data_IF_608763160337
#
_entry.id   IF_608763160337
#
_cell.length_a   1.000
_cell.length_b   1.000
_cell.length_c   1.000
_cell.angle_alpha   90.00
_cell.angle_beta   90.00
_cell.angle_gamma   90.00
#
_symmetry.space_group_name_H-M   'P 1'
#
loop_
_entity.id
_entity.type
_entity.pdbx_description
1 polymer ?
#
# COMPACT_ATOMS: atom_id res chain seq x y z
N UNK A 1 9.18 -9.98 -3.37
CA UNK A 1 8.97 -8.39 -2.65
C UNK A 1 7.42 -7.80 -2.81
N UNK A 2 7.52 -8.45 -1.38
CA UNK A 2 5.87 -8.22 -1.30
C UNK A 2 5.12 -7.02 -1.14
N UNK A 3 3.76 -7.15 -1.23
CA UNK A 3 3.06 -6.13 -0.93
C UNK A 3 2.28 -6.13 0.77
N UNK A 4 2.78 -7.42 0.85
CA UNK A 4 2.67 -7.65 2.71
C UNK A 4 3.76 -6.32 3.40
N UNK A 5 5.01 -6.25 3.04
CA UNK A 5 5.73 -5.27 3.50
C UNK A 5 5.28 -3.85 4.20
N UNK A 6 4.71 -3.27 2.95
CA UNK A 6 4.05 -2.17 3.27
C UNK A 6 2.63 -1.65 4.29
N UNK A 7 1.89 -3.11 4.14
CA UNK A 7 0.75 -3.07 4.33
C UNK A 7 1.14 -3.54 6.36
N UNK A 8 2.33 -3.93 6.40
CA UNK A 8 2.94 -4.84 7.86
C UNK A 8 3.71 -2.85 8.30
N UNK A 9 4.20 -2.12 7.88
CA UNK A 9 4.42 -1.17 8.13
C UNK A 9 3.15 -0.18 8.25
N UNK A 10 2.81 0.27 7.83
CA UNK A 10 1.19 1.07 7.79
C UNK A 10 0.50 0.42 8.71
N UNK A 11 0.28 -0.76 9.13
CA UNK A 11 -0.30 -0.97 10.15
C UNK A 11 0.27 -0.71 11.64
N UNK A 12 1.63 -1.12 11.52
CA UNK A 12 2.69 -0.24 12.55
C UNK A 12 2.49 0.97 13.05
N UNK A 13 2.68 1.41 12.00
CA UNK A 13 2.19 2.96 12.43
C UNK A 13 0.52 3.34 12.93
N UNK A 14 0.21 2.58 12.67
CA UNK A 14 -1.53 2.57 12.77
C UNK A 14 -2.12 1.68 14.14
N UNK A 15 -0.95 1.17 15.16
CA UNK A 15 -0.94 0.07 16.04
C UNK A 15 -1.09 1.20 17.25
N UNK A 16 -2.01 0.49 17.96
CA UNK A 16 -2.20 1.46 19.50
C UNK A 16 -1.35 1.05 20.69
N UNK A 17 -0.35 0.02 20.38
CA UNK A 17 1.00 -0.80 21.02
C UNK A 17 2.21 -0.07 20.68
N UNK A 18 2.42 -0.08 19.30
CA UNK A 18 3.73 0.69 18.57
C UNK A 18 3.80 2.04 19.40
N UNK A 19 5.00 2.13 19.87
CA UNK A 19 5.29 3.67 20.19
C UNK A 19 7.20 4.40 19.63
N UNK A 20 6.35 4.05 18.42
CA UNK A 20 7.66 4.31 16.98
C UNK A 20 8.42 5.69 17.27
N UNK A 21 9.66 5.30 17.24
CA UNK A 21 10.60 6.71 17.46
C UNK A 21 11.71 6.59 16.75
N UNK A 22 12.35 7.95 16.05
CA UNK A 22 13.35 7.43 15.61
C UNK A 22 14.32 8.67 16.00
N UNK A 23 15.15 8.58 17.08
CA UNK A 23 15.84 8.98 18.19
C UNK A 23 15.05 9.74 19.17
N UNK A 24 14.98 11.42 19.18
CA UNK A 24 14.17 11.85 20.11
C UNK A 24 12.97 12.39 19.17
N UNK A 25 13.06 12.10 18.22
CA UNK A 25 11.52 12.32 17.50
C UNK A 25 10.85 11.02 17.13
N UNK A 26 9.50 11.59 17.81
CA UNK A 26 8.00 10.34 17.72
C UNK A 26 7.42 10.39 16.73
N UNK A 27 7.45 9.17 15.91
CA UNK A 27 6.46 8.77 14.93
C UNK A 27 4.86 8.97 14.95
N UNK A 28 3.66 9.77 14.59
CA UNK A 28 2.84 9.80 15.40
C UNK A 28 1.15 9.79 14.51
N UNK A 29 0.37 9.04 14.45
CA UNK A 29 -0.66 8.95 13.55
C UNK A 29 -1.65 10.10 13.91
N UNK A 30 -1.50 10.92 14.90
CA UNK A 30 -2.25 12.02 15.01
C UNK A 30 -1.30 13.30 14.31
N UNK A 31 -0.24 13.04 13.60
CA UNK A 31 -0.06 13.88 12.39
C UNK A 31 -1.00 13.95 11.13
N UNK A 32 -1.48 12.72 11.11
CA UNK A 32 -1.95 12.71 9.87
C UNK A 32 -3.81 12.76 10.33
N UNK A 33 -4.10 12.80 11.02
CA UNK A 33 -5.32 13.35 11.80
C UNK A 33 -5.24 14.70 11.75
N UNK A 34 -4.36 15.60 11.98
CA UNK A 34 -4.25 17.06 11.90
C UNK A 34 -4.33 17.15 10.35
N UNK A 35 -3.64 16.74 9.77
CA UNK A 35 -4.12 17.22 8.94
C UNK A 35 -5.27 16.66 7.62
N UNK A 36 -5.71 15.70 8.01
CA UNK A 36 -7.12 15.90 7.41
C UNK A 36 -8.16 16.42 8.04
N UNK A 37 -7.70 16.81 9.64
CA UNK A 37 -9.24 17.47 10.21
C UNK A 37 -8.61 19.32 9.87
N UNK A 38 -7.21 19.52 9.78
CA UNK A 38 -6.86 20.99 9.46
C UNK A 38 -6.65 21.46 8.37
N UNK A 39 -6.19 20.56 7.08
CA UNK A 39 -6.08 21.07 5.87
C UNK A 39 -7.12 20.45 4.98
N UNK A 40 -7.03 21.74 3.73
CA UNK A 40 -8.23 21.06 2.64
C UNK A 40 -8.14 19.67 2.52
N UNK A 41 -9.09 18.65 1.85
CA UNK A 41 -9.02 17.56 1.11
C UNK A 41 -8.32 17.84 0.12
N UNK A 42 -8.49 18.50 -1.08
CA UNK A 42 -7.68 18.65 -2.04
C UNK A 42 -6.26 18.87 -1.85
N UNK A 43 -6.03 19.53 -0.67
CA UNK A 43 -4.63 19.71 -0.85
C UNK A 43 -3.97 18.45 -0.21
N UNK A 44 -4.62 17.36 -0.01
CA UNK A 44 -3.88 16.01 0.90
C UNK A 44 -4.60 14.77 0.17
N UNK A 45 -5.85 14.85 -0.18
CA UNK A 45 -6.59 14.26 -0.68
C UNK A 45 -6.78 12.49 0.06
N UNK A 46 -6.56 12.62 1.74
CA UNK A 46 -6.28 12.00 2.48
C UNK A 46 -8.08 12.27 3.06
N UNK A 47 -8.99 10.77 3.48
CA UNK A 47 -10.30 10.49 4.47
C UNK A 47 -9.73 10.23 5.66
N UNK A 48 -10.95 9.81 6.37
CA UNK A 48 -10.84 9.56 7.82
C UNK A 48 -10.36 7.94 7.64
N UNK A 49 -11.11 7.36 7.29
CA UNK A 49 -10.76 5.81 6.97
C UNK A 49 -9.12 5.70 6.02
N UNK A 50 -8.54 6.23 5.93
CA UNK A 50 -7.63 6.26 5.10
C UNK A 50 -6.02 5.70 6.47
N UNK A 51 -6.84 5.99 7.57
CA UNK A 51 -5.77 6.44 9.00
C UNK A 51 -6.31 5.39 9.72
N UNK A 52 -7.81 4.77 9.66
CA UNK A 52 -8.11 3.54 10.20
C UNK A 52 -7.53 2.30 10.96
N UNK A 53 -7.88 1.69 11.54
CA UNK A 53 -6.74 0.51 12.32
C UNK A 53 -7.51 -0.99 11.24
N UNK A 54 -8.90 -0.80 11.59
CA UNK A 54 -9.84 -1.79 10.78
C UNK A 54 -9.65 -2.74 9.76
N UNK A 55 -9.32 -1.48 8.53
CA UNK A 55 -9.10 -2.26 7.76
C UNK A 55 -7.28 -2.25 6.87
N UNK A 56 -6.94 -3.17 8.04
CA UNK A 56 -5.42 -4.18 7.17
C UNK A 56 -4.94 -4.32 6.58
N UNK A 57 -5.58 -4.32 4.70
CA UNK A 57 -5.39 -4.87 3.84
C UNK A 57 -5.47 -3.52 3.02
N UNK A 58 -6.10 -2.32 3.53
CA UNK A 58 -5.52 -1.22 2.37
C UNK A 58 -4.52 -0.88 1.94
N UNK A 59 -4.37 -1.86 0.74
CA UNK A 59 -3.04 -0.65 -0.28
C UNK A 59 -3.07 0.46 -0.56
N UNK A 60 -4.37 0.89 -1.03
CA UNK A 60 -4.87 2.43 -1.39
C UNK A 60 -4.49 3.26 -0.43
N UNK A 61 -4.87 3.23 0.72
CA UNK A 61 -4.21 3.99 1.93
C UNK A 61 -2.57 4.39 2.48
N UNK A 62 -2.13 3.17 2.06
CA UNK A 62 -0.67 2.94 2.18
C UNK A 62 -0.33 4.06 1.16
N UNK A 63 -0.28 3.91 0.23
CA UNK A 63 0.20 4.49 -1.39
C UNK A 63 -0.57 6.17 -0.91
N UNK A 64 -1.98 6.59 -0.19
CA UNK A 64 -2.30 7.80 -0.29
C UNK A 64 -1.52 8.56 0.82
N UNK A 65 -1.26 7.81 1.80
CA UNK A 65 -0.36 8.91 2.91
C UNK A 65 0.94 8.64 2.37
N UNK A 66 1.41 8.04 2.00
CA UNK A 66 3.20 7.84 1.72
C UNK A 66 2.97 9.40 0.27
N UNK A 67 2.11 9.91 -0.08
CA UNK A 67 1.92 10.88 -1.41
C UNK A 67 2.73 12.06 -1.28
N UNK A 68 2.92 12.86 -2.11
CA UNK A 68 4.33 14.02 -1.83
C UNK A 68 3.90 15.17 -1.41
N UNK A 69 2.09 15.32 -1.49
CA UNK A 69 1.33 16.22 -0.93
C UNK A 69 1.44 16.19 0.59
N UNK A 70 0.86 15.30 1.08
CA UNK A 70 1.04 14.88 2.76
C UNK A 70 2.69 15.07 2.88
N UNK A 71 3.36 14.50 2.50
CA UNK A 71 5.10 14.33 3.11
C UNK A 71 5.39 16.40 3.04
N UNK A 72 4.95 17.16 2.01
CA UNK A 72 5.28 18.18 2.08
C UNK A 72 4.21 18.93 3.17
N UNK A 73 3.10 18.52 3.61
CA UNK A 73 2.18 19.46 5.03
C UNK A 73 3.27 18.71 6.04
N UNK A 74 3.42 17.80 6.33
CA UNK A 74 4.52 16.93 7.43
C UNK A 74 5.73 17.93 7.57
N UNK A 75 6.23 17.89 6.72
CA UNK A 75 7.46 19.00 6.82
C UNK A 75 7.37 20.42 7.39
N UNK A 76 6.06 21.14 6.59
CA UNK A 76 5.83 22.51 7.04
C UNK A 76 5.45 22.55 8.34
N UNK A 77 4.58 21.14 9.17
CA UNK A 77 4.21 21.52 10.38
C UNK A 77 5.21 20.85 11.22
N UNK A 78 6.46 20.41 10.65
CA UNK A 78 7.97 20.07 11.32
C UNK A 78 7.88 18.88 12.01
N UNK A 79 6.91 17.79 11.37
CA UNK A 79 7.06 16.44 12.22
C UNK A 79 7.67 15.49 11.65
N UNK A 80 8.95 15.98 11.69
CA UNK A 80 10.06 15.44 11.06
C UNK A 80 10.06 13.51 11.16
N UNK A 81 9.73 13.08 12.58
CA UNK A 81 9.70 11.56 12.96
C UNK A 81 8.55 10.98 11.68
N UNK A 82 7.54 11.33 11.67
CA UNK A 82 6.70 10.98 10.84
C UNK A 82 6.83 11.00 9.56
N UNK A 83 7.39 12.48 8.86
CA UNK A 83 7.94 12.68 7.60
C UNK A 83 9.01 11.75 7.34
N UNK A 84 9.92 11.52 7.91
CA UNK A 84 11.04 10.46 7.43
C UNK A 84 10.25 8.70 7.40
N UNK A 85 9.36 8.76 8.27
CA UNK A 85 9.37 6.81 8.20
C UNK A 85 8.41 7.40 7.16
N UNK A 86 7.80 7.98 6.72
CA UNK A 86 6.97 7.89 5.27
C UNK A 86 7.24 7.97 4.35
N UNK A 87 8.55 8.80 4.37
CA UNK A 87 9.41 8.79 3.12
C UNK A 87 10.17 7.23 2.89
N UNK A 88 10.46 6.58 4.07
CA UNK A 88 11.48 5.54 3.81
C UNK A 88 9.85 4.43 3.32
N UNK A 89 8.89 4.77 3.91
CA UNK A 89 7.50 3.71 3.57
C UNK A 89 7.34 4.23 2.09
N UNK A 90 7.57 5.47 0.99
CA UNK A 90 7.51 6.03 0.35
C UNK A 90 8.26 5.06 -0.46
N UNK A 91 9.90 4.92 -0.49
CA UNK A 91 10.91 4.28 -1.27
C UNK A 91 10.23 2.57 -1.13
N UNK A 92 10.05 2.12 -0.38
CA UNK A 92 9.54 0.78 0.04
C UNK A 92 8.58 0.55 -1.05
N UNK A 93 7.83 1.51 -1.06
CA UNK A 93 6.62 1.47 -2.70
C UNK A 93 7.37 1.72 -3.96
N UNK A 94 8.06 2.10 -3.85
CA UNK A 94 9.30 2.42 -4.98
C UNK A 94 9.72 1.84 -5.52
N UNK A 95 10.87 1.01 -4.66
CA UNK A 95 11.58 -0.51 -4.88
C UNK A 95 10.58 -1.39 -4.92
N UNK A 96 9.72 -2.04 -4.67
CA UNK A 96 9.10 -2.97 -4.66
C UNK A 96 7.68 -3.60 -5.66
N UNK A 97 7.14 -1.87 -5.83
CA UNK A 97 5.69 -2.56 -6.08
C UNK A 97 5.69 -1.88 -7.41
N UNK A 98 5.98 -0.50 -7.50
CA UNK A 98 5.91 0.15 -8.54
C UNK A 98 6.86 -0.63 -10.34
N UNK A 99 6.28 -0.51 -11.03
CA UNK A 99 6.56 -1.42 -12.05
C UNK A 99 7.48 -0.45 -13.06
N UNK A 100 7.54 0.51 -13.33
CA UNK A 100 8.38 1.06 -14.19
C UNK A 100 9.63 2.03 -13.31
N UNK A 101 9.76 1.19 -12.16
CA UNK A 101 11.38 1.73 -12.14
C UNK A 101 12.44 1.32 -12.25
N UNK A 102 13.65 1.82 -12.80
CA UNK A 102 14.84 1.34 -12.97
C UNK A 102 15.31 0.48 -11.91
N UNK A 103 16.34 -0.80 -12.61
CA UNK A 103 16.78 -1.85 -11.72
C UNK A 103 17.76 -1.01 -10.93
N UNK A 104 18.41 0.03 -11.14
CA UNK A 104 19.87 0.62 -10.34
C UNK A 104 19.48 1.58 -9.22
N UNK A 105 18.19 2.34 -9.86
CA UNK A 105 17.09 3.15 -8.84
C UNK A 105 16.87 2.20 -7.68
N UNK A 106 15.88 0.99 -7.99
CA UNK A 106 15.51 0.17 -7.22
C UNK A 106 16.31 -0.49 -5.87
N UNK A 107 17.82 -0.79 -6.71
CA UNK A 107 18.91 -1.28 -5.88
C UNK A 107 19.53 0.17 -4.55
N UNK A 108 19.54 1.40 -5.48
CA UNK A 108 19.63 2.21 -5.00
C UNK A 108 18.92 2.54 -3.61
N UNK A 109 17.37 2.76 -4.13
CA UNK A 109 16.70 2.84 -2.73
C UNK A 109 15.96 1.71 -1.80
N UNK A 110 16.47 0.57 -2.30
CA UNK A 110 16.63 -0.31 -1.34
C UNK A 110 17.51 -0.58 -0.09
N UNK A 111 18.89 -0.23 -0.68
CA UNK A 111 19.80 0.27 -0.03
C UNK A 111 19.93 1.32 0.92
N UNK A 112 19.40 2.37 0.76
CA UNK A 112 19.08 3.48 1.47
C UNK A 112 17.71 3.13 2.55
N UNK A 113 17.00 2.48 2.31
CA UNK A 113 15.74 1.54 2.99
C UNK A 113 16.95 0.64 4.26
N UNK A 114 17.66 0.07 3.93
CA UNK A 114 18.55 -0.85 4.72
C UNK A 114 19.09 -0.28 5.50
N UNK A 115 19.84 0.26 5.24
CA UNK A 115 21.39 1.48 6.00
C UNK A 115 20.35 2.85 6.80
N UNK A 116 19.33 2.85 6.52
CA UNK A 116 18.25 3.68 7.32
C UNK A 116 17.98 2.87 8.52
N UNK A 117 17.48 1.82 8.09
CA UNK A 117 16.92 0.76 9.17
C UNK A 117 17.71 0.30 9.99
N UNK A 118 19.03 -0.02 9.92
CA UNK A 118 20.33 -0.36 10.74
C UNK A 118 20.34 0.80 11.47
N UNK A 119 20.65 1.77 11.00
CA UNK A 119 21.01 2.89 11.60
C UNK A 119 20.05 3.13 12.85
N UNK A 120 18.76 3.19 12.30
CA UNK A 120 17.60 3.31 13.11
C UNK A 120 17.81 2.54 14.87
N UNK A 121 17.83 0.88 13.66
CA UNK A 121 17.98 -0.06 14.84
C UNK A 121 19.34 -0.14 15.86
N UNK A 122 20.10 0.58 15.54
CA UNK A 122 21.94 1.07 16.44
C UNK A 122 21.32 2.00 17.18
N UNK A 123 20.53 2.95 17.03
CA UNK A 123 20.20 4.37 18.06
C UNK A 123 19.38 3.24 18.81
N UNK A 124 18.65 2.63 18.43
CA UNK A 124 17.36 1.92 20.03
C UNK A 124 18.45 0.92 20.71
N UNK A 125 19.17 0.48 20.01
CA UNK A 125 20.27 -0.77 21.18
C UNK A 125 20.91 -0.18 21.70
N UNK A 126 21.39 1.21 21.48
CA UNK A 126 22.08 1.73 22.07
C UNK A 126 21.63 2.55 23.50
N UNK A 127 20.24 3.00 23.57
CA UNK A 127 19.76 3.09 24.47
C UNK A 127 19.67 2.23 25.74
N UNK A 128 20.22 2.51 26.78
CA UNK A 128 20.47 1.96 27.93
C UNK A 128 19.05 1.39 28.90
N UNK A 129 18.68 2.84 28.92
CA UNK A 129 16.82 2.76 29.91
C UNK A 129 15.92 1.76 29.61
N UNK A 130 15.93 1.15 28.09
CA UNK A 130 14.73 0.53 27.44
C UNK A 130 15.52 -0.97 27.68
N UNK A 131 14.22 -1.82 28.14
CA UNK A 131 14.24 -3.07 27.83
C UNK A 131 13.93 -3.27 26.78
N UNK A 132 14.05 -5.09 26.64
CA UNK A 132 14.40 -5.72 24.56
C UNK A 132 12.90 -5.43 24.41
N UNK A 133 11.52 -5.90 25.52
CA UNK A 133 10.19 -5.44 25.36
C UNK A 133 10.12 -4.02 24.30
N UNK A 134 10.34 -2.55 25.20
CA UNK A 134 10.14 -1.50 24.56
C UNK A 134 11.00 -1.32 23.82
N UNK A 135 12.26 -1.65 23.48
CA UNK A 135 13.13 -1.22 22.04
C UNK A 135 12.33 -1.61 20.90
N UNK A 136 11.70 -3.21 21.06
CA UNK A 136 11.07 -3.73 19.81
C UNK A 136 9.57 -2.76 19.53
N UNK A 137 9.28 -2.10 20.36
CA UNK A 137 7.97 -1.27 20.18
C UNK A 137 8.25 0.11 20.30
N UNK A 138 9.50 0.45 19.76
CA UNK A 138 10.10 1.83 18.79
C UNK A 138 10.97 1.63 18.07
N UNK A 139 10.13 0.34 17.46
CA UNK A 139 11.18 0.05 15.86
C UNK A 139 9.87 -0.22 15.37
N UNK A 140 10.83 -0.61 13.70
CA UNK A 140 9.65 -1.60 13.16
C UNK A 140 9.18 -2.96 13.45
N UNK A 141 8.71 -3.68 13.10
CA UNK A 141 8.88 -5.27 13.37
C UNK A 141 10.04 -6.20 12.53
N UNK A 142 10.67 -6.58 13.48
CA UNK A 142 11.56 -7.41 13.12
C UNK A 142 11.68 -8.06 11.80
N UNK A 143 10.10 -8.44 11.50
CA UNK A 143 9.92 -9.58 10.61
C UNK A 143 9.88 -8.38 9.38
N UNK A 144 9.51 -7.23 9.21
CA UNK A 144 9.39 -6.08 8.23
C UNK A 144 10.81 -5.77 7.83
N UNK A 145 11.97 -5.23 8.91
CA UNK A 145 13.59 -5.11 8.53
C UNK A 145 14.01 -6.06 8.31
N UNK A 146 13.72 -7.57 8.67
CA UNK A 146 14.54 -8.31 8.05
C UNK A 146 14.04 -8.82 6.43
N UNK A 147 12.79 -8.87 6.11
CA UNK A 147 11.84 -8.10 4.67
C UNK A 147 12.80 -7.28 3.82
N UNK A 148 13.43 -6.34 4.31
CA UNK A 148 13.95 -5.56 3.62
C UNK A 148 15.34 -5.70 3.57
N UNK A 149 16.10 -6.33 4.43
CA UNK A 149 17.42 -6.97 4.53
C UNK A 149 17.59 -8.05 3.14
N UNK A 150 16.73 -8.96 3.55
CA UNK A 150 17.02 -9.76 2.53
C UNK A 150 16.32 -9.92 0.96
N UNK A 151 15.30 -9.13 0.77
CA UNK A 151 14.91 -8.07 -0.66
C UNK A 151 15.91 -7.58 -1.24
N UNK A 152 16.79 -6.39 -0.15
CA UNK A 152 17.97 -6.15 -1.14
C UNK A 152 19.35 -6.86 -1.45
N UNK A 153 19.19 -7.45 -0.33
CA UNK A 153 20.83 -8.68 -0.53
C UNK A 153 20.13 -9.62 -1.88
N UNK A 154 18.91 -9.92 -1.68
CA UNK A 154 18.69 -10.65 -3.05
C UNK A 154 18.38 -10.09 -4.18
N UNK A 155 17.92 -9.17 -4.65
CA UNK A 155 18.16 -7.95 -5.65
C UNK A 155 19.60 -8.11 -5.78
N UNK A 156 20.56 -7.43 -4.82
CA UNK A 156 22.15 -7.19 -5.47
C UNK A 156 22.70 -8.90 -6.24
N UNK A 157 22.31 -10.00 -5.46
CA UNK A 157 22.98 -11.23 -5.56
C UNK A 157 22.20 -11.14 -7.39
N UNK A 158 21.14 -11.18 -7.62
CA UNK A 158 20.61 -11.77 -8.83
C UNK A 158 21.26 -10.79 -9.78
N UNK A 159 21.29 -9.39 -9.25
CA UNK A 159 22.05 -8.39 -10.33
C UNK A 159 23.40 -8.97 -10.83
N UNK A 160 24.13 -9.09 -9.76
CA UNK A 160 25.77 -9.57 -9.89
C UNK A 160 25.51 -11.02 -11.13
N UNK A 161 24.71 -12.26 -10.73
CA UNK A 161 24.43 -13.09 -11.02
C UNK A 161 24.01 -12.67 -12.75
N UNK A 162 23.44 -11.77 -13.35
CA UNK A 162 23.01 -11.40 -14.52
C UNK A 162 24.21 -10.57 -15.16
N UNK A 163 24.83 -9.62 -14.68
CA UNK A 163 26.29 -9.41 -14.87
C UNK A 163 27.52 -10.52 -14.98
N UNK A 164 27.47 -11.40 -14.52
CA UNK A 164 28.49 -12.10 -14.60
C UNK A 164 27.92 -13.16 -16.06
N UNK A 165 27.06 -12.92 -16.31
CA UNK A 165 26.25 -13.82 -17.62
C UNK A 165 26.09 -15.38 -17.12
N UNK A 166 25.41 -15.38 -15.65
CA UNK A 166 25.08 -16.54 -15.19
C UNK A 166 23.29 -16.83 -15.36
N UNK A 167 22.71 -15.71 -15.59
CA UNK A 167 21.69 -15.34 -15.32
C UNK A 167 21.17 -14.46 -16.46
N UNK A 168 19.59 -14.78 -17.20
CA UNK A 168 19.48 -13.82 -18.55
C UNK A 168 18.95 -12.91 -17.91
N UNK A 169 18.86 -11.68 -18.86
CA UNK A 169 18.60 -10.18 -18.36
C UNK A 169 16.89 -10.11 -17.61
N UNK A 170 16.33 -11.15 -18.42
CA UNK A 170 14.72 -11.44 -17.87
C UNK A 170 14.75 -11.83 -16.34
N UNK A 171 15.56 -12.26 -16.12
CA UNK A 171 15.62 -12.44 -14.23
C UNK A 171 15.59 -10.93 -13.43
N UNK A 172 15.61 -10.19 -14.36
CA UNK A 172 15.30 -8.70 -13.32
C UNK A 172 14.12 -8.17 -13.75
N UNK A 173 13.21 -9.00 -14.50
CA UNK A 173 11.74 -8.58 -14.20
C UNK A 173 10.74 -8.68 -12.64
N UNK A 174 11.73 -7.41 -11.96
CA UNK A 174 11.32 -7.12 -10.62
C UNK A 174 9.77 -7.09 -10.29
N UNK A 175 9.09 -6.37 -11.22
CA UNK A 175 7.56 -6.50 -11.07
C UNK A 175 7.01 -8.20 -11.00
N UNK A 176 7.77 -8.91 -11.17
CA UNK A 176 7.20 -10.45 -10.85
C UNK A 176 7.70 -10.92 -9.55
N UNK A 177 8.33 -10.29 -8.90
CA UNK A 177 8.97 -10.80 -7.81
C UNK A 177 7.54 -10.88 -6.38
N UNK A 178 6.79 -10.22 -6.57
CA UNK A 178 5.73 -10.13 -5.58
C UNK A 178 4.73 -11.07 -5.75
N UNK A 179 3.61 -11.12 -4.19
CA UNK A 179 2.43 -11.84 -4.65
C UNK A 179 1.38 -11.54 -5.53
N UNK A 180 1.75 -10.17 -5.64
CA UNK A 180 0.47 -9.91 -6.31
C UNK A 180 -0.03 -10.48 -8.09
N UNK A 181 1.05 -11.21 -8.72
CA UNK A 181 0.18 -11.53 -9.72
C UNK A 181 -0.89 -13.55 -9.16
N UNK A 182 -0.19 -13.39 -7.90
CA UNK A 182 -0.78 -14.70 -7.32
C UNK A 182 -2.38 -14.07 -6.85
N UNK A 183 -2.30 -12.93 -6.31
CA UNK A 183 -3.28 -12.35 -5.67
C UNK A 183 -4.40 -12.10 -6.99
N UNK A 184 -3.95 -11.70 -7.70
CA UNK A 184 -4.54 -11.28 -8.60
C UNK A 184 -5.05 -12.86 -9.77
N UNK A 185 -4.49 -13.36 -9.67
CA UNK A 185 -4.81 -14.88 -9.91
C UNK A 185 -6.10 -15.25 -9.04
N UNK A 186 -5.85 -15.22 -7.78
CA UNK A 186 -7.28 -15.51 -6.86
C UNK A 186 -8.02 -14.83 -6.56
N UNK A 187 -8.26 -13.55 -7.15
CA UNK A 187 -9.63 -12.50 -7.51
C UNK A 187 -9.79 -12.79 -8.67
N UNK A 188 -9.21 -13.25 -10.01
CA UNK A 188 -9.97 -14.04 -10.89
C UNK A 188 -10.98 -15.33 -10.47
N UNK A 189 -9.95 -16.41 -10.04
CA UNK A 189 -11.01 -17.06 -9.18
C UNK A 189 -12.36 -16.66 -8.82
N UNK A 190 -12.04 -16.04 -7.74
CA UNK A 190 -13.27 -15.54 -7.06
C UNK A 190 -14.46 -14.57 -7.97
N UNK A 191 -14.03 -14.30 -9.41
CA UNK A 191 -15.25 -13.52 -10.28
C UNK A 191 -15.36 -14.44 -10.84
N UNK A 192 -15.23 -15.85 -11.48
CA UNK A 192 -15.71 -16.97 -11.99
C UNK A 192 -16.37 -17.40 -11.32
N UNK A 193 -17.36 -16.66 -10.76
CA UNK A 193 -19.07 -17.36 -10.70
C UNK A 193 -20.00 -17.42 -10.99
N UNK A 194 -20.73 -18.58 -10.79
CA UNK A 194 -22.03 -18.53 -12.00
C UNK A 194 -23.05 -17.40 -12.16
N UNK A 195 -23.48 -17.53 -12.60
CA UNK A 195 -24.88 -16.15 -12.99
C UNK A 195 -25.67 -15.66 -12.03
N UNK A 196 -25.53 -16.88 -11.47
CA UNK A 196 -27.11 -16.88 -9.94
C UNK A 196 -25.83 -17.01 -8.88
N UNK A 197 -25.20 -16.80 -8.76
CA UNK A 197 -23.93 -17.32 -7.50
C UNK A 197 -23.40 -16.01 -7.12
N UNK A 198 -22.74 -15.32 -5.87
CA UNK A 198 -21.90 -14.41 -5.63
C UNK A 198 -21.41 -15.42 -4.77
N UNK A 199 -21.53 -16.44 -4.45
CA UNK A 199 -20.09 -17.06 -3.76
C UNK A 199 -18.63 -16.84 -4.31
N UNK A 200 -18.39 -16.07 -3.23
CA UNK A 200 -16.80 -15.78 -3.60
C UNK A 200 -15.62 -16.67 -2.92
N UNK A 201 -16.13 -17.46 -1.98
CA UNK A 201 -15.74 -18.58 -1.17
C UNK A 201 -15.44 -20.13 -2.07
N UNK A 202 -14.57 -20.30 -2.71
CA UNK A 202 -14.45 -21.97 -2.80
C UNK A 202 -13.13 -23.23 -2.42
N UNK A 203 -13.72 -24.22 -2.58
CA UNK A 203 -13.07 -25.46 -1.85
C UNK A 203 -11.51 -25.90 -3.15
N UNK A 204 -10.76 -26.10 -2.68
CA UNK A 204 -9.32 -26.53 -3.48
C UNK A 204 -9.90 -27.35 -5.12
N UNK A 205 -10.84 -27.95 -5.03
CA UNK A 205 -11.40 -28.82 -6.29
C UNK A 205 -11.38 -27.91 -7.45
N UNK A 206 -12.81 -26.79 -6.54
CA UNK A 206 -13.46 -25.56 -7.32
C UNK A 206 -12.21 -24.87 -7.71
N UNK A 207 -11.15 -24.59 -7.20
CA UNK A 207 -10.27 -23.65 -7.81
C UNK A 207 -9.41 -24.23 -8.70
N UNK A 208 -9.02 -25.58 -8.75
CA UNK A 208 -8.49 -26.18 -10.25
C UNK A 208 -9.24 -26.19 -11.42
N UNK A 209 -10.50 -26.59 -10.66
CA UNK A 209 -11.22 -26.30 -12.03
C UNK A 209 -11.60 -24.95 -13.01
N UNK A 210 -11.10 -24.16 -12.00
CA UNK A 210 -11.29 -22.06 -12.41
C UNK A 210 -9.86 -22.36 -13.11
N UNK A 211 -8.78 -22.59 -12.81
CA UNK A 211 -7.60 -22.24 -13.03
C UNK A 211 -7.06 -22.58 -14.48
N UNK A 212 -8.58 -24.25 -14.90
CA UNK A 212 -7.86 -24.18 -16.56
C UNK A 212 -8.56 -23.15 -17.14
N UNK A 213 -9.57 -22.50 -16.90
CA UNK A 213 -10.59 -21.43 -17.85
C UNK A 213 -9.60 -20.19 -17.76
N UNK A 214 -9.13 -19.96 -15.98
CA UNK A 214 -7.61 -18.14 -16.28
C UNK A 214 -6.90 -18.85 -16.66
N UNK A 215 -6.24 -20.19 -16.89
CA UNK A 215 -5.04 -19.83 -17.98
C UNK A 215 -5.36 -19.83 -19.53
N UNK A 216 -6.85 -20.17 -20.12
CA UNK A 216 -7.12 -20.07 -21.55
C UNK A 216 -7.58 -18.46 -21.29
N UNK A 217 -8.36 -17.67 -20.36
CA UNK A 217 -8.00 -16.16 -20.73
C UNK A 217 -6.75 -15.37 -20.30
N UNK A 218 -5.88 -15.77 -19.92
CA UNK A 218 -4.67 -14.92 -19.72
C UNK A 218 -3.81 -15.44 -21.20
N UNK A 219 -3.84 -16.95 -22.27
CA UNK A 219 -3.55 -17.07 -23.37
C UNK A 219 -4.00 -16.04 -24.15
N UNK A 220 -5.47 -15.71 -23.97
CA UNK A 220 -6.29 -14.68 -24.57
C UNK A 220 -5.63 -13.53 -24.31
N UNK A 221 -5.77 -12.95 -23.36
CA UNK A 221 -5.10 -11.65 -23.19
C UNK A 221 -3.64 -11.30 -23.24
N UNK A 222 -2.48 -12.55 -23.38
CA UNK A 222 -1.36 -12.04 -24.21
C UNK A 222 -1.00 -12.18 -25.67
N UNK A 223 -2.08 -12.79 -26.45
CA UNK A 223 -2.40 -12.80 -27.70
C UNK A 223 -2.83 -11.42 -28.11
N UNK A 224 -3.47 -10.81 -27.68
CA UNK A 224 -3.78 -9.81 -27.98
C UNK A 224 -2.81 -8.32 -28.04
N UNK A 225 -1.58 -9.04 -28.06
CA UNK A 225 -0.40 -7.63 -27.71
C UNK A 225 0.12 -7.57 -28.87
N UNK A 226 0.69 -8.65 -29.52
CA UNK A 226 1.66 -9.20 -29.92
C UNK A 226 1.24 -9.06 -31.96
N UNK A 227 0.07 -9.45 -32.21
CA UNK A 227 -0.34 -9.39 -33.67
C UNK A 227 -1.42 -8.92 -34.10
N UNK A 228 -1.57 -8.47 -35.33
CA UNK A 228 -3.20 -7.99 -36.16
C UNK A 228 -4.10 -8.94 -36.16
N UNK A 229 -4.19 -10.57 -35.31
CA UNK A 229 -5.17 -12.13 -36.34
C UNK A 229 -6.17 -12.52 -35.12
N UNK A 230 -5.92 -12.01 -33.66
CA UNK A 230 -6.85 -12.17 -32.93
C UNK A 230 -8.69 -11.68 -33.12
N UNK A 231 -9.45 -12.36 -33.60
CA UNK A 231 -10.99 -12.07 -33.67
C UNK A 231 -11.17 -11.08 -32.51
N UNK A 232 -11.09 -11.79 -31.24
CA UNK A 232 -11.30 -11.11 -29.76
C UNK A 232 -10.82 -10.17 -28.61
N UNK A 233 -11.63 -9.07 -29.10
CA UNK A 233 -11.35 -8.12 -28.20
C UNK A 233 -12.15 -8.06 -26.90
N UNK A 234 -10.97 -7.58 -25.75
CA UNK A 234 -11.39 -7.63 -24.78
C UNK A 234 -12.27 -6.00 -24.48
N UNK A 235 -13.13 -5.92 -23.71
CA UNK A 235 -13.67 -4.46 -23.88
C UNK A 235 -13.02 -4.04 -22.91
N UNK A 236 -12.10 -3.05 -23.29
CA UNK A 236 -11.04 -2.00 -22.25
C UNK A 236 -12.15 -1.25 -21.18
N UNK A 237 -12.29 -1.58 -19.64
CA UNK A 237 -13.23 -0.59 -19.32
C UNK A 237 -12.52 0.44 -19.19
N UNK A 238 -13.27 1.74 -19.21
CA UNK A 238 -12.84 3.12 -19.75
C UNK A 238 -12.25 3.94 -18.75
N UNK A 239 -12.03 3.28 -16.80
CA UNK A 239 -11.24 4.15 -16.52
C UNK A 239 -9.19 2.91 -16.58
N UNK A 240 -9.21 2.19 -17.19
CA UNK A 240 -7.91 1.69 -18.12
C UNK A 240 -7.71 2.32 -18.92
N UNK A 241 -8.41 3.15 -19.92
CA UNK A 241 -7.93 3.49 -21.31
C UNK A 241 -6.97 4.40 -21.58
N UNK A 242 -6.60 4.94 -20.21
CA UNK A 242 -5.49 6.15 -19.96
C UNK A 242 -4.36 5.63 -19.76
N UNK A 243 -4.33 3.93 -19.19
CA UNK A 243 -2.92 3.11 -19.01
C UNK A 243 -2.38 2.28 -20.19
N UNK A 244 -2.12 3.35 -21.21
CA UNK A 244 -1.38 2.60 -22.15
C UNK A 244 0.30 1.87 -20.99
N UNK A 245 0.24 0.84 -20.84
CA UNK A 245 1.58 0.48 -20.32
C UNK A 245 2.58 0.31 -21.70
N UNK A 246 3.73 1.21 -21.40
CA UNK A 246 4.37 1.06 -22.47
C UNK A 246 5.46 -0.35 -21.39
N UNK A 247 5.42 -1.77 -21.91
CA UNK A 247 6.06 -2.36 -21.14
C UNK A 247 7.76 -1.91 -21.41
N UNK A 248 8.04 -1.48 -19.77
CA UNK A 248 9.79 -0.49 -20.18
C UNK A 248 10.05 -2.38 -20.14
N UNK A 249 10.83 -2.69 -20.70
CA UNK A 249 11.55 -3.72 -20.98
C UNK A 249 12.87 -3.34 -20.21
N UNK A 250 13.23 -4.26 -19.22
CA UNK A 250 14.29 -3.31 -18.67
C UNK A 250 15.70 -3.77 -19.39
N UNK A 251 15.93 -3.61 -20.75
CA UNK A 251 17.40 -3.84 -21.57
C UNK A 251 18.17 -2.87 -20.45
N UNK A 252 19.15 -4.12 -20.00
CA UNK A 252 20.19 -3.31 -18.94
C UNK A 252 21.04 -3.37 -20.25
N UNK A 253 22.05 -2.03 -20.74
CA UNK A 253 22.55 -1.77 -22.05
C UNK A 253 23.99 -2.82 -21.25
N UNK A 254 24.36 -3.68 -22.12
CA UNK A 254 24.97 -4.99 -21.61
C UNK A 254 26.44 -4.90 -21.67
N UNK A 255 26.69 -3.77 -22.01
CA UNK A 255 27.88 -2.82 -22.57
C UNK A 255 28.94 -2.31 -21.73
N UNK A 256 28.47 -1.78 -21.03
CA UNK A 256 29.11 -0.76 -19.66
C UNK A 256 28.69 -0.97 -18.07
N UNK A 257 28.33 -1.58 -18.06
CA UNK A 257 27.32 -1.86 -15.79
C UNK A 257 28.45 -2.88 -15.71
N UNK A 258 29.10 -2.71 -14.58
CA UNK A 258 30.48 -3.61 -14.17
C UNK A 258 30.19 -3.60 -12.26
N UNK A 259 30.52 -4.51 -11.96
CA UNK A 259 30.66 -4.89 -10.41
C UNK A 259 30.57 -3.16 -9.49
N UNK A 260 31.76 -2.80 -9.55
CA UNK A 260 32.25 -1.39 -9.62
C UNK A 260 30.95 -0.51 -9.44
N UNK A 261 30.19 -0.59 -10.17
CA UNK A 261 28.84 0.46 -10.46
C UNK A 261 27.73 -0.26 -9.43
N UNK A 262 27.72 -1.00 -8.92
CA UNK A 262 26.87 -1.71 -8.04
C UNK A 262 27.22 -0.75 -6.25
N UNK A 263 28.83 -1.14 -6.58
CA UNK A 263 29.42 -0.75 -5.06
C UNK A 263 29.13 0.79 -4.91
N UNK A 264 29.26 1.16 -5.87
CA UNK A 264 29.65 2.95 -6.06
C UNK A 264 27.79 3.41 -5.79
N UNK A 265 27.03 2.58 -6.05
CA UNK A 265 25.53 2.27 -5.73
C UNK A 265 25.37 2.41 -4.28
N UNK A 266 25.72 1.65 -3.91
CA UNK A 266 25.88 1.05 -2.44
C UNK A 266 26.19 2.22 -1.54
N UNK A 267 27.19 2.62 -2.10
CA UNK A 267 27.90 4.00 -1.21
C UNK A 267 27.54 4.78 -1.06
N UNK A 268 26.80 5.60 -2.23
CA UNK A 268 26.14 6.34 -2.92
C UNK A 268 24.67 6.30 -1.83
N UNK A 269 23.90 5.08 -1.79
CA UNK A 269 22.88 5.01 -0.92
C UNK A 269 23.33 4.76 0.41
N UNK A 270 24.14 4.42 0.90
CA UNK A 270 24.77 4.71 2.37
C UNK A 270 24.79 6.15 2.86
N UNK A 271 25.31 7.04 1.95
CA UNK A 271 25.58 8.24 2.16
C UNK A 271 24.47 9.64 2.35
N UNK A 272 23.22 9.18 1.15
CA UNK A 272 22.40 9.22 1.18
C UNK A 272 21.31 8.92 2.70
N UNK A 273 21.25 7.76 3.13
CA UNK A 273 20.30 7.12 4.32
C UNK A 273 21.39 8.09 5.65
N UNK A 274 22.63 8.10 5.26
CA UNK A 274 22.94 9.33 6.54
C UNK A 274 22.90 10.56 6.33
N UNK A 275 22.52 11.35 5.56
CA UNK A 275 21.71 12.49 5.30
C UNK A 275 20.48 12.53 5.48
N UNK A 276 19.14 11.40 5.33
CA UNK A 276 18.34 11.53 5.94
C UNK A 276 18.68 11.38 6.85
N UNK A 277 19.21 10.18 7.87
CA UNK A 277 19.47 10.28 9.44
C UNK A 277 19.88 11.73 10.29
N UNK A 278 20.74 12.12 9.48
CA UNK A 278 21.53 13.32 10.03
C UNK A 278 20.19 14.48 10.28
N UNK A 279 19.05 14.44 9.62
CA UNK A 279 18.26 15.47 10.07
C UNK A 279 17.38 15.32 11.26
N UNK A 280 17.95 13.87 11.71
CA UNK A 280 16.99 13.36 13.37
C UNK A 280 18.15 13.30 13.91
N UNK A 281 19.61 14.16 14.01
CA UNK A 281 20.72 14.54 14.79
C UNK A 281 21.26 12.57 15.33
N UNK A 282 20.68 11.81 14.37
CA UNK A 282 20.88 10.06 14.92
C UNK A 282 22.59 9.55 14.36
N UNK A 283 23.53 10.60 13.58
CA UNK A 283 24.60 10.49 13.36
C UNK A 283 25.48 10.56 14.37
N UNK A 284 25.26 12.02 15.43
CA UNK A 284 25.97 11.99 16.25
C UNK A 284 25.81 11.05 17.39
N UNK A 285 25.10 10.50 17.60
CA UNK A 285 24.85 9.00 18.45
C UNK A 285 25.77 8.09 18.18
N UNK A 286 25.77 8.11 16.79
CA UNK A 286 26.57 6.67 15.69
C UNK A 286 28.08 6.90 15.83
N UNK A 287 28.58 8.18 15.75
CA UNK A 287 29.59 8.12 15.79
C UNK A 287 30.48 8.53 17.17
N UNK A 288 29.58 8.98 18.07
CA UNK A 288 30.51 8.70 20.05
C UNK A 288 30.43 7.05 20.02
N UNK A 289 29.63 6.24 19.39
CA UNK A 289 29.76 4.93 19.84
C UNK A 289 30.57 4.28 18.48
N UNK A 290 31.12 4.93 17.57
CA UNK A 290 32.08 4.22 16.92
C UNK A 290 31.45 3.28 15.85
N UNK A 291 30.34 3.82 15.57
CA UNK A 291 29.08 2.78 14.28
C UNK A 291 28.99 3.92 13.16
N UNK A 292 30.03 5.33 12.97
CA UNK A 292 29.40 5.93 11.82
C UNK A 292 30.04 5.72 10.49
N UNK A 293 30.96 4.49 10.90
CA UNK A 293 31.48 3.70 9.76
C UNK A 293 30.71 2.46 8.78
N UNK A 294 30.15 2.65 7.35
CA UNK A 294 29.79 1.36 6.94
C UNK A 294 29.82 -0.15 7.23
N UNK A 295 31.64 -0.26 7.50
CA UNK A 295 31.57 -1.66 7.98
C UNK A 295 31.25 -2.10 9.55
N UNK A 296 31.75 -1.04 10.00
CA UNK A 296 31.32 -0.84 11.62
C UNK A 296 30.19 -1.02 12.02
N UNK A 297 29.23 -0.33 11.37
CA UNK A 297 27.51 -0.22 11.58
C UNK A 297 27.36 -1.78 10.99
N UNK A 298 27.65 -2.04 9.85
CA UNK A 298 27.22 -3.76 9.03
C UNK A 298 27.62 -4.71 10.05
N UNK A 299 28.97 -4.67 10.71
CA UNK A 299 29.43 -5.82 11.94
C UNK A 299 28.41 -5.67 13.00
N UNK A 300 28.62 -4.64 13.65
CA UNK A 300 26.98 -4.69 14.82
C UNK A 300 26.24 -5.16 14.33
N UNK A 301 25.36 -4.35 13.27
CA UNK A 301 23.95 -5.42 13.17
C UNK A 301 23.98 -7.02 12.42
N UNK A 302 25.09 -7.64 12.14
CA UNK A 302 25.39 -9.18 11.84
C UNK A 302 26.06 -9.42 13.33
N UNK A 303 26.21 -9.40 14.26
CA UNK A 303 26.74 -9.43 15.52
C UNK A 303 25.49 -9.98 16.11
N UNK A 304 24.16 -8.81 16.63
CA UNK A 304 23.26 -8.44 16.98
C UNK A 304 22.30 -9.84 16.15
N UNK A 305 22.27 -10.06 14.76
CA UNK A 305 21.42 -11.19 14.45
C UNK A 305 22.38 -12.28 14.74
N UNK A 306 23.25 -12.54 15.01
CA UNK A 306 23.60 -14.23 14.71
C UNK A 306 23.97 -14.72 16.31
N UNK A 307 23.77 -13.23 17.63
CA UNK A 307 23.77 -13.77 18.68
C UNK A 307 22.17 -14.08 19.25
N UNK A 308 20.94 -14.02 18.61
CA UNK A 308 19.81 -14.22 18.89
C UNK A 308 19.38 -15.50 17.89
N UNK A 309 20.48 -15.90 16.83
CA UNK A 309 20.16 -17.56 16.28
C UNK A 309 20.53 -18.89 16.88
N UNK A 310 20.61 -19.27 18.13
CA UNK A 310 20.60 -20.43 18.58
C UNK A 310 19.43 -20.98 18.68
N UNK A 311 18.74 -21.18 17.23
CA UNK A 311 17.56 -22.00 16.91
C UNK A 311 17.78 -23.41 17.15
N UNK A 312 17.52 -24.23 18.30
CA UNK A 312 17.25 -25.46 18.66
C UNK A 312 16.03 -26.13 17.45
N UNK A 313 16.32 -26.58 16.42
CA UNK A 313 15.01 -27.06 15.82
C UNK A 313 14.78 -28.47 16.15
N UNK A 314 15.61 -28.91 17.57
CA UNK A 314 15.25 -30.04 17.90
C UNK A 314 13.95 -29.64 18.85
N UNK A 315 13.49 -28.59 19.09
CA UNK A 315 12.45 -28.48 19.94
C UNK A 315 11.51 -27.42 19.66
N UNK A 316 10.57 -27.92 19.29
CA UNK A 316 8.93 -27.24 18.58
C UNK A 316 8.04 -26.47 19.64
N UNK A 317 8.98 -25.37 20.40
CA UNK A 317 7.93 -24.42 20.93
C UNK A 317 6.79 -23.61 20.53
N UNK A 318 5.93 -24.19 20.89
CA UNK A 318 4.34 -23.26 20.41
C UNK A 318 4.15 -21.74 20.66
N UNK A 319 5.62 -21.45 22.03
CA UNK A 319 5.66 -20.33 21.87
C UNK A 319 6.37 -19.21 20.88
N UNK A 320 6.92 -19.54 19.53
CA UNK A 320 7.15 -18.83 18.83
C UNK A 320 6.76 -18.60 17.59
N UNK A 321 5.42 -18.99 17.90
CA UNK A 321 4.27 -18.35 16.97
C UNK A 321 3.20 -17.37 17.34
N UNK A 322 3.94 -16.69 18.73
CA UNK A 322 3.18 -15.63 19.22
C UNK A 322 3.93 -14.29 18.60
N UNK A 323 4.47 -14.75 17.53
CA UNK A 323 5.38 -13.19 16.95
C UNK A 323 4.06 -12.80 15.40
N UNK A 324 2.95 -13.57 15.38
CA UNK A 324 1.95 -13.55 14.73
C UNK A 324 0.38 -13.11 15.52
N UNK A 325 0.73 -12.74 16.63
CA UNK A 325 -0.91 -13.01 17.39
C UNK A 325 -0.65 -11.71 17.49
N UNK A 326 -1.05 -10.79 16.55
CA UNK A 326 -2.06 -9.46 16.62
C UNK A 326 -3.79 -9.49 16.85
N UNK A 327 -4.04 -9.30 18.21
CA UNK A 327 -5.35 -9.64 18.56
C UNK A 327 -6.22 -10.48 18.35
N UNK A 328 -6.51 -11.16 19.07
CA UNK A 328 -8.03 -12.22 18.86
C UNK A 328 -8.56 -12.21 20.15
N UNK A 329 -8.08 -11.82 21.06
CA UNK A 329 -8.81 -11.65 22.45
C UNK A 329 -10.04 -10.74 22.78
N UNK A 330 -10.92 -10.95 21.86
CA UNK A 330 -12.23 -10.48 21.94
C UNK A 330 -13.77 -10.87 21.09
N UNK A 331 -13.30 -12.59 21.33
CA UNK A 331 -14.55 -13.40 20.86
C UNK A 331 -14.93 -14.21 21.66
N UNK A 332 -15.98 -13.87 22.84
CA UNK A 332 -16.47 -14.64 23.44
C UNK A 332 -18.06 -14.85 22.80
N UNK A 333 -18.45 -15.77 22.44
CA UNK A 333 -19.39 -16.54 22.63
C UNK A 333 -20.94 -15.49 22.02
N UNK A 334 -21.34 -15.93 20.64
CA UNK A 334 -22.50 -15.69 20.13
C UNK A 334 -22.67 -17.02 19.45
N UNK A 335 -23.44 -18.02 20.24
CA UNK A 335 -23.52 -19.30 19.41
C UNK A 335 -24.62 -19.40 18.22
N UNK A 336 -24.43 -20.02 16.74
CA UNK A 336 -25.00 -20.61 16.17
C UNK A 336 -27.09 -20.60 16.49
N UNK A 337 -27.20 -19.26 16.08
CA UNK A 337 -29.07 -19.35 15.50
C UNK A 337 -29.46 -19.52 13.97
N UNK A 338 -29.42 -20.78 13.35
CA UNK A 338 -30.30 -20.69 12.09
C UNK A 338 -31.47 -19.50 12.21
N UNK A 339 -31.71 -18.61 11.01
CA UNK A 339 -32.80 -18.55 10.91
C UNK A 339 -32.87 -18.27 9.70
N UNK A 340 -33.48 -19.20 8.80
CA UNK A 340 -34.00 -19.54 7.66
C UNK A 340 -35.36 -18.60 7.74
N UNK A 341 -34.83 -17.28 6.97
CA UNK A 341 -36.00 -16.42 6.18
C UNK A 341 -36.19 -16.74 4.85
N UNK A 342 -37.09 -17.65 4.60
CA UNK A 342 -37.95 -17.92 3.21
C UNK A 342 -38.72 -16.56 3.23
N UNK A 343 -38.51 -15.83 1.75
CA UNK A 343 -38.79 -14.16 1.29
C UNK A 343 -38.74 -14.68 -0.41
N UNK A 344 -39.89 -15.19 -0.45
CA UNK A 344 -40.49 -14.73 -2.09
C UNK A 344 -40.34 -13.49 -2.72
N UNK A 345 -39.60 -12.98 -3.26
CA UNK A 345 -40.23 -11.87 -4.33
C UNK A 345 -40.00 -12.45 -5.48
N UNK A 346 -41.51 -11.66 -6.05
CA UNK A 346 -41.47 -12.27 -7.71
C UNK A 346 -41.02 -11.16 -8.71
N UNK A 347 -40.48 -11.86 -9.54
CA UNK A 347 -39.92 -11.24 -11.23
C UNK A 347 -41.26 -10.43 -11.34
N UNK A 348 -41.32 -9.38 -11.60
CA UNK A 348 -42.31 -9.15 -13.04
C UNK A 348 -41.74 -7.55 -13.49
N UNK A 349 -41.13 -8.09 -14.07
CA UNK A 349 -40.51 -6.85 -15.30
C UNK A 349 -41.71 -6.39 -16.15
N UNK A 350 -42.52 -5.64 -15.88
CA UNK A 350 -43.26 -4.73 -16.77
C UNK A 350 -42.50 -3.47 -18.11
N UNK A 351 -42.39 -3.73 -19.15
CA UNK A 351 -41.26 -2.38 -20.15
C UNK A 351 -42.24 -1.42 -20.74
N UNK A 352 -42.87 -0.65 -19.69
CA UNK A 352 -43.95 0.52 -20.08
C UNK A 352 -43.59 1.51 -19.63
N UNK A 353 -42.77 2.50 -19.36
CA UNK A 353 -43.12 3.75 -19.32
C UNK A 353 -41.62 4.60 -19.16
N UNK A 354 -41.90 5.35 -20.31
CA UNK A 354 -40.33 6.54 -20.02
C UNK A 354 -40.95 7.77 -20.72
N UNK A 355 -41.23 7.82 -19.14
CA UNK A 355 -41.96 9.92 -18.96
C UNK A 355 -40.31 10.11 -17.67
N UNK A 356 -39.07 10.96 -17.96
CA UNK A 356 -38.54 11.15 -16.74
C UNK A 356 -38.82 12.65 -16.61
N UNK A 357 -39.20 13.13 -15.47
CA UNK A 357 -39.94 14.31 -14.71
C UNK A 357 -38.89 14.09 -13.44
N UNK A 358 -38.24 14.82 -13.03
CA UNK A 358 -37.67 15.16 -11.57
C UNK A 358 -38.45 16.20 -10.72
N UNK A 359 -38.70 16.06 -9.95
CA UNK A 359 -39.39 17.42 -8.98
C UNK A 359 -38.85 17.01 -7.85
N UNK A 360 -37.31 17.65 -7.78
CA UNK A 360 -36.33 17.85 -6.47
C UNK A 360 -36.41 19.21 -6.40
N UNK A 361 -37.08 19.77 -5.59
CA UNK A 361 -36.91 21.55 -5.42
C UNK A 361 -36.13 22.19 -4.54
N UNK A 362 -35.79 20.95 -3.83
CA UNK A 362 -34.94 21.65 -2.47
C UNK A 362 -33.61 20.55 -2.45
N UNK A 363 -32.36 21.57 -2.64
CA UNK A 363 -30.88 21.52 -2.53
C UNK A 363 -30.14 21.12 -1.35
N UNK A 364 -31.24 21.09 -0.28
CA UNK A 364 -30.95 20.79 1.56
C UNK A 364 -29.53 19.98 1.31
N UNK A 365 -28.56 20.14 1.99
CA UNK A 365 -27.62 19.59 2.23
C UNK A 365 -26.48 19.18 1.48
N UNK A 366 -26.67 19.54 0.20
CA UNK A 366 -25.60 19.23 -0.60
C UNK A 366 -24.34 20.73 -0.07
N UNK A 367 -23.21 20.25 -0.74
CA UNK A 367 -21.84 21.46 -0.35
C UNK A 367 -21.38 22.58 -1.95
N UNK A 368 -22.61 23.26 -1.89
CA UNK A 368 -22.57 24.28 -2.66
C UNK A 368 -21.41 25.44 -2.54
N UNK A 369 -20.72 26.04 -3.58
CA UNK A 369 -19.57 26.99 -3.17
C UNK A 369 -19.41 28.51 -4.38
N UNK A 370 -19.69 29.23 -3.30
CA UNK A 370 -19.54 30.74 -4.05
C UNK A 370 -18.73 31.12 -4.88
N UNK A 371 -17.49 30.52 -4.54
CA UNK A 371 -15.99 30.93 -5.27
C UNK A 371 -15.38 29.73 -5.22
N UNK A 372 -14.38 29.31 -6.73
CA UNK A 372 -13.80 28.26 -7.17
C UNK A 372 -12.27 28.58 -7.57
N UNK A 373 -11.66 27.83 -7.33
CA UNK A 373 -9.93 27.96 -8.19
C UNK A 373 -9.83 27.46 -9.64
N UNK A 374 -9.44 28.81 -10.73
CA UNK A 374 -9.68 28.60 -11.50
C UNK A 374 -8.94 27.50 -12.27
N UNK A 375 -8.44 27.26 -11.51
CA UNK A 375 -7.10 26.11 -12.13
C UNK A 375 -7.74 25.06 -12.35
N UNK A 376 -9.34 24.49 -11.42
CA UNK A 376 -9.95 23.60 -11.43
C UNK A 376 -11.64 23.92 -11.81
N UNK A 377 -11.44 24.37 -12.57
CA UNK A 377 -13.29 25.21 -13.12
C UNK A 377 -13.67 23.43 -14.30
N UNK A 378 -12.85 22.56 -14.67
CA UNK A 378 -13.37 21.61 -15.40
C UNK A 378 -13.96 20.73 -14.02
N UNK A 379 -14.01 20.41 -13.07
CA UNK A 379 -14.82 19.80 -12.11
C UNK A 379 -15.91 20.20 -11.64
N UNK A 380 -15.99 21.38 -11.69
CA UNK A 380 -17.39 21.61 -11.13
C UNK A 380 -18.22 22.64 -12.24
N UNK A 381 -19.68 22.26 -12.17
CA UNK A 381 -21.06 22.84 -12.35
C UNK A 381 -21.08 24.26 -11.90
N UNK A 382 -21.36 25.33 -12.94
CA UNK A 382 -21.77 26.39 -12.58
C UNK A 382 -23.04 26.06 -12.66
N UNK A 383 -23.89 26.79 -11.64
CA UNK A 383 -25.53 26.98 -11.75
C UNK A 383 -25.99 27.54 -11.23
N UNK A 384 -27.32 28.70 -11.31
CA UNK A 384 -28.22 29.60 -10.60
C UNK A 384 -28.57 29.26 -9.60
N UNK A 385 -28.24 29.57 -8.48
CA UNK A 385 -29.59 29.43 -7.57
C UNK A 385 -29.87 31.02 -6.91
N UNK A 386 -31.35 31.34 -6.93
CA UNK A 386 -31.88 33.04 -6.33
C UNK A 386 -30.69 33.99 -7.54
N UNK A 387 -31.16 33.45 -8.92
CA UNK A 387 -29.92 34.60 -9.43
C UNK A 387 -28.54 34.55 -9.19
N UNK A 388 -27.97 34.02 -8.22
CA UNK A 388 -26.14 34.15 -8.13
C UNK A 388 -25.87 32.88 -8.20
N UNK A 389 -24.56 33.21 -9.15
CA UNK A 389 -23.81 32.28 -9.26
C UNK A 389 -23.18 31.36 -8.81
N UNK A 390 -23.26 30.09 -8.72
CA UNK A 390 -22.79 29.32 -7.75
C UNK A 390 -21.77 27.83 -8.50
N UNK A 391 -21.18 27.54 -7.24
CA UNK A 391 -20.85 25.89 -8.42
C UNK A 391 -21.17 24.90 -7.25
N UNK A 392 -20.87 23.96 -8.25
CA UNK A 392 -21.67 22.57 -7.66
C UNK A 392 -20.39 21.49 -8.36
N UNK A 393 -19.86 20.36 -7.35
CA UNK A 393 -18.87 19.81 -7.77
C UNK A 393 -19.87 18.62 -8.77
N UNK A 394 -19.05 18.09 -10.23
CA UNK A 394 -19.46 17.19 -10.68
C UNK A 394 -20.59 15.54 -10.09
N UNK A 395 -19.64 15.18 -9.28
CA UNK A 395 -19.88 14.09 -8.63
C UNK A 395 -20.85 14.36 -7.42
N UNK A 396 -21.20 15.19 -6.57
CA UNK A 396 -22.36 15.76 -6.55
C UNK A 396 -23.71 16.22 -7.58
N UNK A 397 -23.27 16.54 -8.58
CA UNK A 397 -24.44 16.61 -9.41
C UNK A 397 -24.60 15.22 -10.11
N UNK A 398 -23.70 14.36 -10.01
CA UNK A 398 -24.25 12.85 -10.39
C UNK A 398 -25.22 12.38 -9.93
N UNK A 399 -25.33 12.39 -8.24
CA UNK A 399 -26.41 11.90 -7.30
C UNK A 399 -27.95 12.65 -7.60
N UNK A 400 -28.05 14.28 -8.95
CA UNK A 400 -29.12 14.11 -8.96
C UNK A 400 -29.79 13.90 -10.07
N UNK A 401 -28.62 13.14 -10.86
CA UNK A 401 -29.30 12.38 -12.04
C UNK A 401 -29.81 11.04 -11.42
N UNK A 402 -29.88 10.54 -10.56
CA UNK A 402 -30.41 8.96 -10.35
C UNK A 402 -31.55 9.67 -9.61
N UNK A 403 -33.01 9.31 -10.25
CA UNK A 403 -34.26 9.53 -10.18
C UNK A 403 -35.11 7.93 -10.24
N UNK A 404 -34.85 7.33 -8.83
CA UNK A 404 -35.96 6.98 -8.03
C UNK A 404 -35.59 6.20 -6.97
N UNK A 405 -33.99 5.97 -6.81
CA UNK A 405 -33.73 4.68 -5.61
C UNK A 405 -32.51 5.30 -5.30
N UNK A 406 -31.65 5.59 -3.76
CA UNK A 406 -31.02 5.60 -3.56
C UNK A 406 -30.62 4.12 -3.40
N UNK A 407 -30.26 3.52 -4.51
CA UNK A 407 -28.94 2.74 -4.50
C UNK A 407 -27.98 2.31 -4.06
N UNK A 408 -27.49 2.70 -2.84
CA UNK A 408 -25.90 2.33 -2.41
C UNK A 408 -26.01 0.56 -2.78
N UNK A 409 -24.97 0.04 -3.21
CA UNK A 409 -25.01 -1.10 -3.88
C UNK A 409 -24.77 -1.45 -2.14
N UNK A 410 -25.48 -2.97 -1.96
CA UNK A 410 -25.84 -3.54 -0.37
C UNK A 410 -24.31 -3.53 0.61
N UNK A 411 -23.85 -3.45 -0.35
CA UNK A 411 -22.09 -3.39 0.64
C UNK A 411 -21.66 -2.14 1.01
N UNK A 412 -21.86 -1.12 0.04
CA UNK A 412 -22.21 0.04 0.74
C UNK A 412 -23.15 0.38 1.60
N UNK A 413 -24.36 -0.07 1.56
CA UNK A 413 -25.44 0.25 2.32
C UNK A 413 -25.22 -0.23 3.70
N UNK A 414 -24.79 -1.62 4.09
CA UNK A 414 -24.05 -1.66 5.37
C UNK A 414 -22.74 -0.79 6.35
N UNK A 415 -21.69 -0.89 5.14
CA UNK A 415 -20.96 0.55 5.74
C UNK A 415 -21.68 1.63 5.97
N UNK A 416 -22.41 1.87 5.69
CA UNK A 416 -23.33 3.21 5.80
C UNK A 416 -23.76 3.16 7.09
N UNK A 417 -24.75 2.06 7.32
CA UNK A 417 -25.00 1.39 8.45
C UNK A 417 -24.20 1.41 9.47
N UNK A 418 -23.18 0.37 9.67
CA UNK A 418 -22.26 0.40 10.30
C UNK A 418 -21.56 1.73 10.92
N UNK A 419 -21.55 2.59 9.98
CA UNK A 419 -20.82 3.70 10.60
C UNK A 419 -21.65 4.59 11.26
N UNK A 420 -22.85 5.00 10.83
CA UNK A 420 -24.47 5.45 11.79
C UNK A 420 -24.53 4.47 13.10
N UNK A 421 -24.18 3.26 13.26
CA UNK A 421 -24.09 2.66 14.81
C UNK A 421 -22.89 3.33 15.54
N UNK A 422 -22.27 3.80 15.24
CA UNK A 422 -21.04 4.27 16.49
C UNK A 422 -21.25 5.63 16.09
N UNK A 423 -22.28 6.66 16.10
CA UNK A 423 -22.25 7.63 16.90
C UNK A 423 -23.88 7.25 17.95
#
# INVERSE_FOLDING_TARGET
>A
MDSILQQKLRNRLLSSIATLSINNHQININDLSFIIDNYSKIDHNLVKSDVFPDDRENFSSCVKITSNDVLNLLKDMNAKGTYIYRYLLKLVIITYIEADTDIFVRLCYGWILAFSYRMWWCSIQLEETYSQQEKDNHFITRAAWLSVEINIHCLTSLLILVLQGVLPSSSLHTHLFSSQPCESTFRSARALSSTFSSITSFSVSQFLNKIEKIAILNHFKSTEGDDVKCPLKFPIHHKNKHKKRISSTTSLSSASTTINDIEKIIIKAYHEAKKIMNSLHLLQILEENDLGDIQKLNSFVFDQLDSKYKVDYCYFNEIDLQDSADDTNNIQNDTEKDVQIEGYYSDDDNPDDYHFITSKETFQGMKILDKIDLTKKNIYFHIMINNKPKYLHKQTAARLLTSSKNCLSSERLTRVQQTNKQK
#
